data_IF_588097628859
#
_entry.id   IF_588097628859
#
_cell.length_a   1.000
_cell.length_b   1.000
_cell.length_c   1.000
_cell.angle_alpha   90.00
_cell.angle_beta   90.00
_cell.angle_gamma   90.00
#
_symmetry.space_group_name_H-M   'P 1'
#
loop_
_entity.id
_entity.type
_entity.pdbx_description
1 polymer ?
#
# COMPACT_ATOMS: atom_id res chain seq x y z
N UNK A 1 16.13 23.49 -28.33
CA UNK A 1 15.89 22.24 -28.39
C UNK A 1 15.78 22.69 -26.57
N UNK A 2 14.75 22.08 -26.16
CA UNK A 2 14.92 22.25 -24.66
C UNK A 2 15.30 20.84 -24.11
N UNK A 3 16.27 20.86 -23.24
CA UNK A 3 16.58 19.34 -22.56
C UNK A 3 15.44 18.78 -21.66
N UNK A 4 15.54 17.69 -22.14
CA UNK A 4 14.79 17.05 -21.61
C UNK A 4 14.55 16.37 -20.26
N UNK A 5 13.30 16.96 -19.19
CA UNK A 5 13.25 16.98 -17.64
C UNK A 5 13.44 15.53 -17.82
N UNK A 6 14.45 15.61 -16.85
CA UNK A 6 14.64 13.99 -16.05
C UNK A 6 13.48 13.69 -15.36
N UNK A 7 13.19 12.05 -15.28
CA UNK A 7 11.88 11.55 -14.09
C UNK A 7 12.30 12.49 -12.75
N UNK A 8 11.93 12.97 -12.37
CA UNK A 8 11.76 13.15 -10.92
C UNK A 8 11.43 12.17 -10.00
N UNK A 9 11.48 11.53 -9.35
CA UNK A 9 10.93 10.36 -8.61
C UNK A 9 10.02 10.81 -7.78
N UNK A 10 8.88 10.60 -8.00
CA UNK A 10 7.34 10.58 -7.14
C UNK A 10 7.44 9.79 -5.69
N UNK A 11 8.07 10.67 -4.89
CA UNK A 11 7.77 10.06 -3.61
C UNK A 11 6.24 10.17 -3.02
N UNK A 12 5.75 8.47 -2.94
CA UNK A 12 4.08 8.65 -2.44
C UNK A 12 4.51 7.73 -0.90
N UNK A 13 3.23 8.04 -0.31
CA UNK A 13 3.73 7.37 1.72
C UNK A 13 2.40 6.29 1.53
N UNK A 14 2.25 5.37 1.78
CA UNK A 14 1.34 4.24 2.19
C UNK A 14 1.83 3.91 3.41
N UNK A 15 0.04 3.41 3.78
CA UNK A 15 -0.02 2.97 5.25
C UNK A 15 -1.06 1.51 5.04
N UNK A 16 -0.71 0.51 5.89
CA UNK A 16 -1.41 -1.15 6.12
C UNK A 16 -1.06 -1.35 7.32
N UNK A 17 -2.03 -2.43 7.37
CA UNK A 17 -2.19 -3.34 8.88
C UNK A 17 -1.86 -4.61 8.64
N UNK A 18 -1.04 -4.82 9.52
CA UNK A 18 -0.52 -6.18 10.16
C UNK A 18 -2.02 -7.07 11.13
N UNK A 19 -2.91 -7.40 10.55
CA UNK A 19 -4.17 -8.37 10.66
C UNK A 19 -3.71 -9.47 11.27
N UNK A 20 -4.19 -9.75 12.77
CA UNK A 20 -3.30 -11.14 13.09
C UNK A 20 -4.65 -11.61 14.14
N UNK A 21 -5.00 -12.91 13.44
CA UNK A 21 -6.36 -13.89 14.37
C UNK A 21 -5.38 -14.21 15.90
N UNK A 22 -6.41 -14.68 16.33
CA UNK A 22 -6.40 -15.22 18.10
C UNK A 22 -5.39 -16.37 17.97
N UNK A 23 -4.84 -17.37 16.61
CA UNK A 23 -3.92 -18.31 16.72
C UNK A 23 -2.60 -17.70 15.77
N UNK A 24 -2.30 -16.19 16.18
CA UNK A 24 -1.36 -15.57 15.42
C UNK A 24 -1.16 -15.55 13.99
N UNK A 25 -2.08 -16.28 13.20
CA UNK A 25 -2.14 -16.14 11.57
C UNK A 25 -2.10 -14.93 11.44
N UNK A 26 -1.72 -14.32 10.06
CA UNK A 26 -1.61 -13.04 9.63
C UNK A 26 -2.06 -13.12 8.10
N UNK A 27 -3.03 -11.63 8.43
CA UNK A 27 -3.51 -11.94 6.65
C UNK A 27 -3.16 -11.34 6.17
N UNK A 28 -2.68 -12.04 4.42
CA UNK A 28 -2.06 -11.24 3.30
C UNK A 28 -2.81 -11.43 2.42
N UNK A 29 -2.79 -10.17 1.89
CA UNK A 29 -3.44 -10.19 -0.13
C UNK A 29 -2.45 -10.65 -0.98
N UNK A 30 -3.42 -11.48 -1.96
CA UNK A 30 -2.53 -11.89 -2.96
C UNK A 30 -2.49 -10.60 -4.14
N UNK A 31 -1.64 -10.09 -4.53
CA UNK A 31 -1.36 -8.85 -5.44
C UNK A 31 -0.68 -9.36 -7.11
N UNK A 32 -0.42 -8.40 -7.60
CA UNK A 32 0.57 -8.84 -8.87
C UNK A 32 1.90 -7.26 -8.53
N UNK A 33 2.37 -7.37 -8.60
CA UNK A 33 3.45 -6.31 -8.53
C UNK A 33 3.73 -5.32 -9.95
N UNK A 34 4.53 -4.50 -10.23
CA UNK A 34 4.85 -3.76 -11.70
C UNK A 34 5.10 -4.61 -12.65
N UNK A 35 5.62 -6.16 -11.97
CA UNK A 35 5.94 -6.61 -13.83
C UNK A 35 5.40 -7.99 -13.78
N UNK A 36 3.88 -7.41 -13.15
CA UNK A 36 2.80 -8.29 -13.41
C UNK A 36 2.81 -9.86 -12.60
N UNK A 37 3.88 -9.82 -11.64
CA UNK A 37 4.06 -11.21 -10.76
C UNK A 37 3.71 -11.32 -9.71
N UNK A 38 2.70 -12.43 -9.47
CA UNK A 38 1.99 -12.55 -7.89
C UNK A 38 3.03 -12.65 -6.85
N UNK A 39 2.62 -11.61 -6.09
CA UNK A 39 3.51 -11.35 -4.90
C UNK A 39 2.36 -10.94 -3.56
N UNK A 40 2.81 -11.82 -2.03
CA UNK A 40 2.07 -11.68 -0.77
C UNK A 40 2.20 -10.02 -0.47
N UNK A 41 1.00 -9.22 -0.03
CA UNK A 41 1.50 -7.98 0.69
C UNK A 41 0.58 -7.71 1.79
N UNK A 42 0.77 -6.60 2.28
CA UNK A 42 -0.33 -6.51 4.01
C UNK A 42 -1.08 -6.20 2.89
N UNK A 43 -2.79 -5.61 3.68
CA UNK A 43 -3.66 -4.66 3.53
C UNK A 43 -3.37 -3.32 3.16
N UNK A 44 -3.11 -2.67 1.94
CA UNK A 44 -2.17 -1.18 2.37
C UNK A 44 -2.68 -0.48 1.24
N UNK A 45 -2.11 1.01 0.96
CA UNK A 45 -3.01 1.75 -0.04
C UNK A 45 -2.14 3.22 0.59
N UNK A 46 -2.14 4.06 -0.91
CA UNK A 46 -1.96 5.47 -0.56
C UNK A 46 -2.25 6.01 0.82
N UNK A 47 -1.74 7.10 1.51
CA UNK A 47 -2.43 7.82 2.34
C UNK A 47 -3.46 8.91 1.03
N UNK A 48 -4.44 9.66 1.67
CA UNK A 48 -5.55 10.54 1.13
C UNK A 48 -4.78 11.82 1.33
N UNK A 49 -5.01 12.83 0.84
CA UNK A 49 -4.28 14.56 1.61
C UNK A 49 -5.20 14.58 2.89
N UNK A 50 -3.92 15.14 3.73
CA UNK A 50 -4.07 15.11 5.07
C UNK A 50 -4.84 13.99 6.04
N UNK A 51 -4.81 12.95 5.43
CA UNK A 51 -4.93 11.73 6.13
C UNK A 51 -3.93 10.91 7.23
N UNK A 52 -4.16 10.74 8.19
CA UNK A 52 -3.19 10.05 9.17
C UNK A 52 -1.98 8.88 8.58
N UNK A 53 -1.52 7.96 8.95
CA UNK A 53 -1.10 6.87 8.53
C UNK A 53 -2.16 5.69 9.01
N UNK A 54 -2.67 6.58 10.06
CA UNK A 54 -3.44 5.50 10.96
C UNK A 54 -4.93 5.29 10.03
N UNK A 55 -5.50 6.20 9.81
CA UNK A 55 -6.96 6.22 9.78
C UNK A 55 -6.61 5.21 7.63
N UNK A 56 -5.51 5.64 7.31
CA UNK A 56 -5.21 5.01 5.90
C UNK A 56 -4.91 3.82 6.29
N UNK A 57 -4.24 2.98 6.92
CA UNK A 57 -3.91 1.38 6.94
C UNK A 57 -5.57 1.16 7.93
N UNK A 58 -6.80 2.06 8.86
CA UNK A 58 -7.84 0.88 9.23
C UNK A 58 -8.80 1.27 7.78
N UNK A 59 -8.48 2.37 7.20
CA UNK A 59 -9.72 2.73 5.94
C UNK A 59 -8.82 1.04 5.06
N UNK A 60 -7.67 1.14 4.38
CA UNK A 60 -7.59 -0.06 3.56
C UNK A 60 -7.70 -1.50 4.29
N UNK A 61 -7.64 -1.63 5.16
CA UNK A 61 -8.19 -2.43 5.96
C UNK A 61 -8.74 -3.34 5.48
N UNK A 62 -10.10 -1.94 5.90
CA UNK A 62 -11.20 -2.61 5.89
C UNK A 62 -12.46 -2.74 3.97
N UNK A 63 -11.37 -1.85 3.08
CA UNK A 63 -11.54 -1.86 1.92
C UNK A 63 -11.09 -3.24 1.75
N UNK A 64 -10.03 -3.85 1.81
CA UNK A 64 -9.51 -4.87 1.02
C UNK A 64 -9.67 -6.50 1.71
N UNK A 65 -10.52 -6.03 2.82
CA UNK A 65 -10.85 -7.03 3.21
C UNK A 65 -12.56 -7.75 3.67
#
# INVERSE_FOLDING_TARGET
MSPASRPHPLLQFSAGGLVVDERGSVLLIRARDLRNQPVWTLPKGALNPGESAADAALREVREET
#
